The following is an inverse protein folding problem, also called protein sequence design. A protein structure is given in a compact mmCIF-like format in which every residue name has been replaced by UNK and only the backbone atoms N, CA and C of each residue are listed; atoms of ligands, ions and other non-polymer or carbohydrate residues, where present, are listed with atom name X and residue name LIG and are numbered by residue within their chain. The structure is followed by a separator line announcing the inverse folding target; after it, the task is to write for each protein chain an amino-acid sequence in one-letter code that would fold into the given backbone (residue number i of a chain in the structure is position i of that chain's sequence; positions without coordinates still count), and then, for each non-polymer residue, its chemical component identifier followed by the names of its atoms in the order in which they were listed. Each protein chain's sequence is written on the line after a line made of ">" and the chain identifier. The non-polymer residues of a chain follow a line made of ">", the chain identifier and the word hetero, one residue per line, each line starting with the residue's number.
data_IF_045237589670
#
_entry.id   IF_045237589670
#
_cell.length_a   1.000
_cell.length_b   1.000
_cell.length_c   1.000
_cell.angle_alpha   90.00
_cell.angle_beta   90.00
_cell.angle_gamma   90.00
#
_symmetry.space_group_name_H-M   'P 1'
#
loop_
_entity.id
_entity.type
_entity.pdbx_description
1 polymer ?
#
# COMPACT_ATOMS: atom_id res chain seq x y z
N UNK A 1 -23.80 32.16 24.60
CA UNK A 1 -23.01 31.47 23.26
C UNK A 1 -21.68 31.92 23.43
N UNK A 2 -20.69 31.18 24.66
CA UNK A 2 -19.25 31.71 25.11
C UNK A 2 -18.52 30.50 24.59
N UNK A 3 -16.92 30.95 24.69
CA UNK A 3 -16.41 30.36 23.79
C UNK A 3 -15.75 29.10 24.54
N UNK A 4 -14.38 28.59 24.14
CA UNK A 4 -13.31 27.92 24.43
C UNK A 4 -13.23 26.80 25.54
N UNK A 5 -13.17 25.40 25.41
CA UNK A 5 -11.93 24.84 26.26
C UNK A 5 -10.95 24.60 25.50
N UNK A 6 -9.96 24.90 25.63
CA UNK A 6 -8.27 24.05 24.92
C UNK A 6 -8.25 23.44 26.26
N UNK A 7 -7.88 21.97 26.62
CA UNK A 7 -7.67 21.27 27.07
C UNK A 7 -6.04 21.24 26.28
N UNK A 8 -4.79 21.43 27.14
CA UNK A 8 -3.90 21.26 26.72
C UNK A 8 -3.22 20.19 27.50
N UNK A 9 -2.70 18.98 27.16
CA UNK A 9 -1.42 18.02 27.66
C UNK A 9 -1.72 16.99 27.80
N UNK A 10 -1.57 16.22 26.99
CA UNK A 10 -1.12 14.84 27.81
C UNK A 10 -0.02 14.58 26.15
N UNK A 11 1.51 14.60 27.11
CA UNK A 11 2.33 14.09 25.35
C UNK A 11 1.63 13.51 24.56
N UNK A 12 1.94 13.92 23.84
CA UNK A 12 1.59 13.20 21.92
C UNK A 12 2.88 12.80 21.77
N UNK A 13 2.86 11.22 22.22
CA UNK A 13 3.43 10.37 21.92
C UNK A 13 3.42 10.35 20.47
N UNK A 14 4.97 9.92 19.85
CA UNK A 14 5.29 10.09 18.15
C UNK A 14 4.47 9.03 18.26
N UNK A 15 3.80 9.07 17.18
CA UNK A 15 2.67 8.19 16.67
C UNK A 15 3.76 7.79 14.99
N UNK A 16 4.18 6.66 14.73
CA UNK A 16 4.71 5.92 14.12
C UNK A 16 3.84 5.45 13.30
N UNK A 17 3.61 5.58 12.23
CA UNK A 17 3.48 4.55 11.33
C UNK A 17 4.41 3.91 11.24
N UNK A 18 4.08 2.07 10.73
CA UNK A 18 5.18 1.30 9.92
C UNK A 18 5.27 1.33 9.19
N UNK A 19 6.33 0.81 7.89
CA UNK A 19 6.10 0.62 6.76
C UNK A 19 5.44 -0.89 6.62
N UNK A 20 5.36 -1.58 7.27
CA UNK A 20 4.37 -3.03 7.06
C UNK A 20 2.88 -2.22 6.61
N UNK A 21 2.30 -1.38 7.64
CA UNK A 21 1.00 -1.07 8.06
C UNK A 21 0.66 -0.17 6.57
N UNK A 22 1.20 0.48 5.95
CA UNK A 22 1.42 1.23 4.53
C UNK A 22 1.28 -0.07 3.16
N UNK A 23 2.28 -0.62 4.06
CA UNK A 23 2.23 -1.91 2.95
C UNK A 23 0.94 -2.67 2.63
N UNK A 24 0.34 -3.30 3.39
CA UNK A 24 -0.87 -3.82 3.88
C UNK A 24 -2.36 -2.81 3.49
N UNK A 25 -2.51 -1.39 3.05
CA UNK A 25 -3.16 -0.92 2.97
C UNK A 25 -3.46 -0.50 1.27
N UNK A 26 -1.90 -0.80 1.24
CA UNK A 26 -1.68 -0.40 -0.58
C UNK A 26 -2.10 -2.23 -1.18
N UNK A 27 -1.89 -3.08 -0.51
CA UNK A 27 -2.38 -4.16 -1.37
C UNK A 27 -3.81 -4.53 -0.88
N UNK A 28 -4.48 -4.17 0.05
CA UNK A 28 -5.87 -4.33 0.15
C UNK A 28 -6.80 -3.42 -0.78
N UNK A 29 -5.94 -1.85 -1.22
CA UNK A 29 -6.72 -0.94 -1.93
C UNK A 29 -6.50 -1.38 -3.38
N UNK A 30 -5.37 -2.23 -3.45
CA UNK A 30 -4.84 -2.72 -4.57
C UNK A 30 -5.67 -3.85 -5.35
N UNK A 31 -6.29 -4.61 -4.36
CA UNK A 31 -7.33 -6.10 -4.54
C UNK A 31 -8.60 -5.33 -4.93
N UNK A 32 -9.31 -4.08 -4.05
CA UNK A 32 -10.62 -3.36 -4.63
C UNK A 32 -10.96 -3.02 -6.08
N UNK A 33 -9.25 -3.25 -6.65
CA UNK A 33 -9.88 -2.36 -8.05
C UNK A 33 -10.64 -3.04 -9.17
N UNK A 34 -11.66 -3.26 -9.62
CA UNK A 34 -12.34 -3.69 -10.85
C UNK A 34 -10.74 -4.09 -11.95
N UNK A 35 -11.27 -5.16 -12.30
CA UNK A 35 -9.69 -6.03 -13.31
C UNK A 35 -8.41 -6.41 -12.64
N UNK A 36 -8.22 -6.31 -11.36
CA UNK A 36 -6.97 -6.84 -10.45
C UNK A 36 -7.73 -8.09 -10.19
N UNK A 37 -6.71 -9.14 -9.86
CA UNK A 37 -6.65 -10.85 -10.16
C UNK A 37 -6.25 -10.83 -8.27
N UNK A 38 -5.31 -10.36 -8.00
CA UNK A 38 -4.61 -10.49 -7.01
C UNK A 38 -2.87 -9.14 -7.20
N UNK A 39 -2.87 -9.08 -5.95
CA UNK A 39 -1.10 -8.54 -6.32
C UNK A 39 0.39 -9.55 -5.51
N UNK A 40 0.86 -9.89 -6.76
CA UNK A 40 2.15 -10.33 -6.73
C UNK A 40 3.10 -10.23 -5.69
N UNK A 41 3.14 -11.06 -4.49
CA UNK A 41 4.42 -10.91 -3.31
C UNK A 41 3.45 -10.89 -2.40
N UNK A 42 2.13 -11.24 -2.01
CA UNK A 42 1.29 -11.54 -1.08
C UNK A 42 1.86 -12.67 -0.33
N UNK A 43 2.90 -12.13 1.10
CA UNK A 43 3.68 -13.26 1.86
C UNK A 43 2.42 -13.51 2.78
N UNK A 44 1.98 -14.97 2.33
CA UNK A 44 1.43 -15.64 3.78
C UNK A 44 2.49 -15.51 4.59
N UNK A 45 1.63 -15.51 5.92
CA UNK A 45 3.01 -15.34 7.21
C UNK A 45 3.29 -16.64 7.25
N UNK A 46 3.36 -17.70 7.27
CA UNK A 46 3.29 -19.05 7.65
C UNK A 46 5.11 -20.14 7.03
N UNK A 47 5.56 -20.11 6.24
CA UNK A 47 6.26 -20.57 5.16
C UNK A 47 7.78 -20.25 5.30
N UNK A 48 7.49 -19.02 5.75
CA UNK A 48 9.12 -18.21 5.65
C UNK A 48 10.06 -17.95 7.05
N UNK A 49 9.42 -18.83 7.79
CA UNK A 49 10.42 -18.57 9.49
C UNK A 49 11.41 -19.23 9.97
N UNK A 50 11.91 -19.95 8.64
CA UNK A 50 13.03 -20.94 9.02
C UNK A 50 14.76 -20.82 8.49
N UNK A 51 14.65 -19.74 7.50
CA UNK A 51 15.87 -19.14 7.21
C UNK A 51 16.57 -18.01 7.22
N UNK A 52 17.24 -18.07 8.64
CA UNK A 52 17.92 -17.30 8.85
C UNK A 52 18.53 -16.25 8.25
N UNK A 53 18.58 -15.00 8.13
CA UNK A 53 19.41 -13.55 7.85
C UNK A 53 19.07 -13.03 6.37
N UNK A 54 17.67 -13.05 5.88
CA UNK A 54 17.57 -12.15 5.18
C UNK A 54 16.00 -11.49 5.21
N UNK A 55 16.23 -10.18 5.34
CA UNK A 55 15.29 -9.49 5.22
C UNK A 55 15.30 -8.98 4.06
N UNK A 56 14.31 -9.59 3.29
CA UNK A 56 13.58 -9.50 2.04
C UNK A 56 12.33 -9.57 2.01
N UNK A 57 11.63 -8.03 2.14
CA UNK A 57 10.19 -8.23 1.53
C UNK A 57 10.06 -9.01 0.63
N UNK A 58 9.82 -9.77 0.14
CA UNK A 58 8.89 -10.36 -1.26
C UNK A 58 9.23 -9.21 -2.27
N UNK A 59 10.21 -9.57 -3.23
CA UNK A 59 10.60 -8.58 -4.51
C UNK A 59 9.91 -7.23 -5.33
N UNK A 60 8.13 -8.06 -4.60
CA UNK A 60 7.01 -7.57 -5.60
C UNK A 60 6.70 -6.44 -5.08
N UNK A 61 6.65 -5.92 -4.10
CA UNK A 61 6.42 -4.92 -2.98
C UNK A 61 7.07 -4.52 -2.37
N UNK A 62 7.34 -3.19 -2.78
CA UNK A 62 8.27 -1.94 -2.04
C UNK A 62 7.95 -0.67 -1.10
N UNK A 63 7.85 -0.72 -0.30
CA UNK A 63 7.49 1.06 0.60
C UNK A 63 8.49 1.26 1.00
N UNK A 64 8.60 2.48 0.57
CA UNK A 64 9.10 3.13 1.07
C UNK A 64 8.80 5.20 1.72
N UNK A 65 9.03 5.27 3.21
CA UNK A 65 8.26 6.08 3.73
C UNK A 65 9.83 7.02 3.92
N UNK A 66 9.80 8.46 3.53
CA UNK A 66 10.59 9.28 3.84
C UNK A 66 9.72 10.81 4.20
N UNK A 67 10.40 11.11 5.42
CA UNK A 67 9.68 12.69 6.16
C UNK A 67 8.04 12.69 5.87
N UNK A 68 7.65 11.85 6.23
CA UNK A 68 5.61 11.36 5.76
C UNK A 68 5.53 11.77 4.06
N UNK A 69 6.20 11.37 3.49
CA UNK A 69 6.13 11.46 1.65
C UNK A 69 6.29 9.54 1.72
N UNK A 70 5.55 9.06 0.78
CA UNK A 70 5.42 8.22 1.06
C UNK A 70 5.57 7.13 -0.74
N UNK A 71 6.39 6.57 -1.20
CA UNK A 71 6.76 6.00 -2.55
C UNK A 71 6.23 4.23 -2.55
N UNK A 72 5.37 4.36 -3.50
CA UNK A 72 5.63 2.23 -3.73
C UNK A 72 5.38 2.06 -4.78
N UNK A 73 5.81 0.90 -4.95
CA UNK A 73 6.46 0.43 -6.41
C UNK A 73 5.54 -1.34 -5.80
N UNK A 74 4.64 -1.89 -6.68
CA UNK A 74 3.71 -2.75 -6.58
C UNK A 74 3.81 -3.61 -8.01
N UNK A 75 3.80 -4.60 -7.91
CA UNK A 75 3.30 -5.78 -8.79
C UNK A 75 1.98 -6.79 -8.62
N UNK A 76 1.34 -6.32 -9.87
CA UNK A 76 0.04 -7.09 -10.08
C UNK A 76 -0.35 -8.15 -10.73
N UNK A 77 -1.29 -8.97 -10.70
CA UNK A 77 -1.82 -9.71 -11.65
C UNK A 77 -3.23 -9.06 -12.33
N UNK A 78 -3.61 -8.78 -13.53
CA UNK A 78 -4.33 -8.15 -13.71
C UNK A 78 -5.78 -9.61 -14.77
N UNK A 79 -6.85 -9.21 -14.44
CA UNK A 79 -7.61 -10.64 -15.37
C UNK A 79 -7.84 -10.35 -16.54
N UNK A 80 -7.87 -11.11 -17.61
CA UNK A 80 -8.38 -11.18 -18.66
C UNK A 80 -9.26 -10.57 -19.05
N UNK A 81 -9.46 -9.88 -20.48
CA UNK A 81 -10.38 -8.92 -21.09
C UNK A 81 -10.92 -7.27 -20.44
N UNK A 82 -9.82 -7.20 -19.43
CA UNK A 82 -9.50 -5.54 -18.90
C UNK A 82 -8.67 -4.77 -19.87
N UNK A 83 -8.67 -3.43 -19.89
CA UNK A 83 -7.79 -2.93 -20.44
C UNK A 83 -6.69 -2.40 -19.33
N UNK A 84 -5.50 -2.53 -19.50
CA UNK A 84 -4.49 -2.64 -18.68
C UNK A 84 -3.95 -1.38 -18.65
N UNK A 85 -4.06 -0.28 -18.91
CA UNK A 85 -3.74 1.07 -18.65
C UNK A 85 -5.19 1.77 -18.22
N UNK A 86 -5.79 1.17 -18.39
CA UNK A 86 -7.06 1.65 -17.08
C UNK A 86 -7.26 1.49 -16.11
N UNK A 87 -6.78 -0.21 -15.42
CA UNK A 87 -6.68 -1.54 -14.17
C UNK A 87 -5.42 -0.33 -13.91
N UNK A 88 -4.18 -0.25 -14.56
CA UNK A 88 -3.24 0.20 -13.62
C UNK A 88 -3.51 2.04 -13.35
N UNK A 89 -4.40 2.95 -14.07
CA UNK A 89 -4.17 4.26 -13.43
C UNK A 89 -5.43 3.90 -12.38
N UNK A 90 -6.45 2.91 -12.01
CA UNK A 90 -7.50 3.03 -11.22
C UNK A 90 -6.59 2.61 -10.31
N UNK A 91 -5.82 1.32 -10.04
CA UNK A 91 -5.03 0.93 -8.61
C UNK A 91 -4.30 2.32 -8.46
N UNK A 92 -3.47 3.10 -9.10
CA UNK A 92 -2.73 3.99 -8.70
C UNK A 92 -3.81 5.05 -8.17
N UNK A 93 -4.79 5.09 -8.37
CA UNK A 93 -5.44 6.57 -7.43
C UNK A 93 -6.32 5.76 -6.64
N UNK A 94 -7.00 4.48 -6.85
CA UNK A 94 -7.25 4.10 -5.28
C UNK A 94 -5.75 3.81 -4.24
N UNK A 95 -4.65 3.65 -4.40
CA UNK A 95 -3.58 3.33 -3.38
C UNK A 95 -3.06 4.27 -2.82
N UNK A 96 -3.12 5.48 -3.74
CA UNK A 96 -3.42 6.89 -3.12
C UNK A 96 -4.21 7.65 -1.97
N UNK A 97 -5.23 7.50 -2.66
CA UNK A 97 -6.53 7.72 -2.14
C UNK A 97 -6.74 6.90 -0.58
N UNK A 98 -5.99 5.72 -0.56
CA UNK A 98 -6.45 4.97 0.57
C UNK A 98 -5.01 5.11 1.52
N UNK A 99 -4.31 5.48 1.09
CA UNK A 99 -2.62 5.52 1.55
C UNK A 99 -2.97 7.26 2.49
N UNK A 100 -3.44 8.33 1.58
CA UNK A 100 -3.48 9.74 2.25
C UNK A 100 -4.65 9.51 3.30
N UNK A 101 -5.91 8.82 3.04
CA UNK A 101 -6.92 8.97 3.73
C UNK A 101 -6.95 8.70 5.11
N UNK A 102 -6.25 7.44 4.94
CA UNK A 102 -6.50 6.00 6.17
C UNK A 102 -5.32 6.68 7.09
N UNK A 103 -3.53 6.54 6.40
CA UNK A 103 -2.15 7.45 7.29
C UNK A 103 -2.08 8.91 7.29
N UNK A 104 -2.35 10.14 6.26
CA UNK A 104 -2.70 11.55 6.56
C UNK A 104 -1.21 11.72 6.20
N UNK A 105 -0.59 10.69 5.32
CA UNK A 105 0.56 10.60 4.84
C UNK A 105 0.41 11.39 3.34
N UNK A 106 1.80 11.70 2.84
CA UNK A 106 1.78 12.42 1.53
C UNK A 106 1.94 11.08 0.41
N UNK A 107 1.70 10.80 -0.63
CA UNK A 107 1.85 9.85 -1.37
C UNK A 107 2.98 10.71 -2.89
N UNK A 108 3.89 10.65 -2.69
CA UNK A 108 4.59 11.06 -3.94
C UNK A 108 4.58 10.22 -5.15
N UNK A 109 4.73 9.07 -5.27
CA UNK A 109 4.57 8.00 -6.49
C UNK A 109 4.22 6.97 -6.26
N UNK A 110 2.95 6.44 -7.23
CA UNK A 110 2.64 4.80 -7.08
C UNK A 110 2.95 3.98 -8.42
N UNK A 111 3.86 3.23 -8.52
CA UNK A 111 4.41 2.30 -9.58
C UNK A 111 4.04 1.16 -9.46
N UNK A 112 2.96 1.12 -10.82
CA UNK A 112 2.19 -0.40 -10.52
C UNK A 112 2.83 -1.11 -11.71
N UNK A 113 3.27 -2.64 -11.81
CA UNK A 113 4.26 -3.14 -12.81
C UNK A 113 3.02 -4.68 -12.61
N UNK A 114 3.08 -4.68 -14.29
CA UNK A 114 1.51 -5.65 -14.44
C UNK A 114 2.93 -6.61 -14.83
N UNK A 115 2.81 -7.85 -14.03
CA UNK A 115 3.58 -8.98 -14.24
C UNK A 115 3.21 -10.21 -14.63
N UNK A 116 2.23 -10.28 -14.60
CA UNK A 116 0.90 -11.57 -15.18
C UNK A 116 -0.56 -11.60 -15.54
N UNK A 117 -1.13 -11.94 -17.23
CA UNK A 117 -2.43 -11.54 -16.89
C UNK A 117 -3.00 -12.89 -16.50
N UNK A 118 -4.12 -13.14 -15.93
CA UNK A 118 -4.62 -13.97 -15.53
C UNK A 118 -5.91 -15.00 -16.50
N UNK A 119 -5.80 -15.94 -17.14
CA UNK A 119 -6.33 -16.28 -18.12
C UNK A 119 -7.28 -17.76 -17.56
N UNK A 120 -9.20 -17.13 -16.68
CA UNK A 120 -9.77 -17.97 -16.93
C UNK A 120 -9.88 -19.32 -17.24
#
# INVERSE_FOLDING_TARGET
>A
MEENYAVCDEVLGDIRISDEVVANIAVIAANEVDGVSHVIGESKPNELKNFVGIKNYSKELRVEVYDRIVSVDMAIAVKYGFSLPTVGKAVQERVRSSIENMTGLEVSDVNVRIACVDLK
#
